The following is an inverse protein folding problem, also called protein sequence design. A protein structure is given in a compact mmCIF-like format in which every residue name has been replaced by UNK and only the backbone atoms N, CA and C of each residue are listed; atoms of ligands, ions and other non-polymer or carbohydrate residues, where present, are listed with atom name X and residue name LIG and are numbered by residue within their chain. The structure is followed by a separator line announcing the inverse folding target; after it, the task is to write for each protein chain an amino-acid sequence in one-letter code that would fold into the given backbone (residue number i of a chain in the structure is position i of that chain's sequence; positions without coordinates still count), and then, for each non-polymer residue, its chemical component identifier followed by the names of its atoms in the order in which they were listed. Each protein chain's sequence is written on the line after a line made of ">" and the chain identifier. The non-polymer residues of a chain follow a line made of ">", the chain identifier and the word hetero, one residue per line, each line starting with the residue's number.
data_IF_232328110524
#
_entry.id   IF_232328110524
#
_cell.length_a   1.000
_cell.length_b   1.000
_cell.length_c   1.000
_cell.angle_alpha   90.00
_cell.angle_beta   90.00
_cell.angle_gamma   90.00
#
_symmetry.space_group_name_H-M   'P 1'
#
loop_
_entity.id
_entity.type
_entity.pdbx_description
1 polymer ?
#
# COMPACT_ATOMS: atom_id res chain seq x y z
N UNK A 1 4.74 3.61 7.48
CA UNK A 1 4.98 3.05 8.89
C UNK A 1 3.19 3.30 9.48
N UNK A 2 3.09 1.95 9.93
CA UNK A 2 1.72 2.79 11.06
C UNK A 2 2.19 3.15 12.60
N UNK A 3 1.19 3.91 13.05
CA UNK A 3 1.71 4.77 14.87
C UNK A 3 1.73 3.46 15.70
N UNK A 4 2.03 2.38 15.34
CA UNK A 4 2.31 1.17 16.84
C UNK A 4 2.85 1.83 17.96
N UNK A 5 3.11 1.34 18.51
CA UNK A 5 3.63 1.52 20.25
C UNK A 5 5.37 1.57 19.80
N UNK A 6 5.93 0.48 19.13
CA UNK A 6 7.16 0.45 18.73
C UNK A 6 7.92 1.30 17.35
N UNK A 7 6.99 2.02 16.48
CA UNK A 7 7.24 2.58 15.37
C UNK A 7 7.14 3.96 16.05
N UNK A 8 6.60 4.63 17.05
CA UNK A 8 6.32 5.45 17.12
C UNK A 8 7.91 6.26 18.03
N UNK A 9 8.96 5.30 17.86
CA UNK A 9 10.52 5.53 18.66
C UNK A 9 11.32 6.49 16.90
N UNK A 10 10.76 6.37 15.40
CA UNK A 10 11.54 6.58 14.68
C UNK A 10 11.03 7.90 14.54
N UNK A 11 12.26 9.01 13.93
CA UNK A 11 11.19 10.33 14.25
C UNK A 11 12.35 10.68 12.97
N UNK A 12 11.68 12.24 11.99
CA UNK A 12 12.71 12.87 11.33
C UNK A 12 14.62 12.83 11.22
N UNK A 13 14.69 12.96 12.18
CA UNK A 13 15.92 13.23 12.79
C UNK A 13 16.95 11.71 12.75
N UNK A 14 16.13 10.76 13.06
CA UNK A 14 16.70 9.42 12.98
C UNK A 14 16.78 9.26 11.84
N UNK A 15 15.90 9.48 10.81
CA UNK A 15 15.85 8.76 9.16
C UNK A 15 16.84 10.30 8.50
N UNK A 16 17.45 11.04 8.69
CA UNK A 16 18.28 12.05 8.18
C UNK A 16 19.40 11.67 8.17
N UNK A 17 19.80 11.00 9.72
CA UNK A 17 21.01 10.20 10.19
C UNK A 17 21.30 9.18 9.35
N UNK A 18 20.34 8.29 8.65
CA UNK A 18 20.17 7.29 8.15
C UNK A 18 20.58 7.20 6.49
N UNK A 19 20.09 8.87 6.12
CA UNK A 19 20.25 8.99 4.09
C UNK A 19 21.31 9.27 4.30
N UNK A 20 21.53 8.05 2.92
CA UNK A 20 22.92 7.81 1.87
C UNK A 20 22.85 8.22 0.56
N UNK A 21 21.96 8.61 0.35
CA UNK A 21 21.65 9.07 -1.33
C UNK A 21 20.92 10.14 -1.58
N UNK A 22 21.07 11.18 -0.93
CA UNK A 22 20.17 12.27 -0.93
C UNK A 22 18.82 12.29 -0.64
N UNK A 23 18.43 11.60 -0.43
CA UNK A 23 16.54 11.22 -0.16
C UNK A 23 16.23 12.07 1.30
N UNK A 24 15.37 12.79 0.82
CA UNK A 24 15.33 13.39 1.84
C UNK A 24 13.54 12.29 2.50
N UNK A 25 13.77 11.89 3.64
CA UNK A 25 12.70 10.78 4.24
C UNK A 25 11.80 11.65 5.08
N UNK A 26 10.81 12.02 5.22
CA UNK A 26 9.68 12.25 6.12
C UNK A 26 8.74 11.54 6.01
N UNK A 27 8.54 11.50 8.14
CA UNK A 27 7.56 10.91 8.83
C UNK A 27 6.61 11.38 8.63
N UNK A 28 5.39 10.39 7.95
CA UNK A 28 3.87 11.00 8.01
C UNK A 28 3.04 10.35 9.20
N UNK A 29 2.16 10.39 9.76
CA UNK A 29 1.00 9.77 10.93
C UNK A 29 0.39 9.77 9.67
N UNK A 30 0.23 8.22 10.10
CA UNK A 30 -1.07 7.49 9.85
C UNK A 30 -2.15 7.40 10.68
N UNK A 31 -3.11 7.64 10.75
CA UNK A 31 -4.66 7.77 11.66
C UNK A 31 -4.97 6.53 11.91
N UNK A 32 -5.44 6.44 13.31
CA UNK A 32 -5.38 5.30 14.19
C UNK A 32 -6.52 4.30 13.30
N UNK A 33 -6.20 2.88 13.47
CA UNK A 33 -7.06 2.06 13.03
C UNK A 33 -7.47 1.95 11.23
N UNK A 34 -6.88 2.67 10.58
CA UNK A 34 -6.53 2.97 8.77
C UNK A 34 -5.28 2.12 8.35
N UNK A 35 -5.89 0.78 8.03
CA UNK A 35 -5.31 -0.28 7.65
C UNK A 35 -5.11 0.05 6.24
N UNK A 36 -6.24 0.30 5.96
CA UNK A 36 -6.07 0.56 4.54
C UNK A 36 -5.56 2.24 3.89
N UNK A 37 -5.01 3.03 4.89
CA UNK A 37 -3.86 4.03 4.42
C UNK A 37 -2.48 3.41 4.70
N UNK A 38 -2.20 2.28 5.10
CA UNK A 38 -0.97 1.85 4.98
C UNK A 38 -0.94 0.81 3.26
N UNK A 39 0.06 0.82 2.19
CA UNK A 39 0.01 0.56 1.10
C UNK A 39 0.44 -1.20 1.24
N UNK A 40 1.69 -1.33 2.30
CA UNK A 40 1.95 -2.39 2.57
C UNK A 40 0.64 -3.47 3.09
N UNK A 41 0.22 -3.12 3.75
CA UNK A 41 -1.19 -3.45 4.27
C UNK A 41 -2.51 -3.80 3.21
N UNK A 42 -2.54 -2.66 2.47
CA UNK A 42 -3.84 -2.02 1.42
C UNK A 42 -3.60 -3.65 0.54
N UNK A 43 -2.06 -4.02 -0.03
CA UNK A 43 -2.21 -4.42 -1.64
C UNK A 43 -0.83 -5.43 -1.24
N UNK A 44 0.14 -5.00 -0.57
CA UNK A 44 1.28 -5.83 -0.62
C UNK A 44 1.23 -7.50 -0.40
N UNK A 45 0.93 -7.05 0.75
CA UNK A 45 1.00 -8.52 2.06
C UNK A 45 -0.46 -8.92 2.03
N UNK A 46 -1.62 -8.95 1.09
CA UNK A 46 -2.65 -9.68 0.44
C UNK A 46 -1.95 -10.33 -0.56
N UNK A 47 -0.89 -9.62 -1.34
CA UNK A 47 -0.81 -10.13 -2.45
C UNK A 47 0.46 -11.43 -2.41
N UNK A 48 1.06 -11.43 -1.67
CA UNK A 48 2.14 -12.51 -1.01
C UNK A 48 1.43 -13.62 -0.54
N UNK A 49 0.56 -13.25 0.57
CA UNK A 49 -0.31 -14.28 1.26
C UNK A 49 -1.10 -15.05 0.40
N UNK A 50 -1.73 -14.16 -0.96
CA UNK A 50 -2.29 -14.94 -1.99
C UNK A 50 -1.70 -16.10 -2.61
N UNK A 51 -0.44 -15.41 -2.82
CA UNK A 51 0.64 -16.63 -3.60
C UNK A 51 1.31 -17.58 -2.55
N UNK A 52 1.90 -17.12 -1.56
CA UNK A 52 1.79 -18.23 -0.31
C UNK A 52 1.04 -19.25 -0.29
N UNK A 53 -0.57 -19.19 0.23
CA UNK A 53 -1.79 -19.76 0.22
C UNK A 53 -1.96 -21.18 -0.51
N UNK A 54 -1.47 -20.28 -1.76
CA UNK A 54 -1.32 -21.63 -2.85
C UNK A 54 -0.36 -22.79 -2.65
N UNK A 55 0.33 -22.42 -1.37
CA UNK A 55 1.25 -23.44 -1.44
C UNK A 55 0.97 -24.34 -0.10
N UNK A 56 1.48 -25.47 -0.17
CA UNK A 56 1.01 -25.88 1.28
C UNK A 56 2.47 -26.37 2.05
N UNK A 57 2.55 -25.82 3.25
CA UNK A 57 3.80 -25.51 3.86
C UNK A 57 3.43 -26.42 5.51
N UNK A 58 4.91 -26.59 6.09
CA UNK A 58 4.89 -28.04 7.14
C UNK A 58 5.61 -27.18 7.79
N UNK A 59 6.30 -26.39 7.95
CA UNK A 59 7.71 -25.85 8.72
C UNK A 59 7.59 -24.15 8.22
N UNK A 60 8.40 -23.53 8.99
CA UNK A 60 8.66 -22.04 9.46
C UNK A 60 9.65 -21.96 7.70
N UNK A 61 10.56 -23.00 7.34
CA UNK A 61 11.42 -22.61 6.56
C UNK A 61 10.70 -22.67 5.16
N UNK A 62 9.67 -23.42 4.73
CA UNK A 62 8.87 -23.34 3.76
C UNK A 62 8.31 -21.93 3.89
N UNK A 63 7.41 -21.01 4.76
CA UNK A 63 6.68 -20.79 4.74
C UNK A 63 7.79 -19.56 4.29
N UNK A 64 8.95 -19.13 4.88
CA UNK A 64 9.85 -18.48 4.31
C UNK A 64 10.07 -18.39 3.58
N UNK A 65 10.54 -19.57 2.69
CA UNK A 65 11.19 -19.65 0.95
C UNK A 65 9.67 -19.24 0.32
N UNK A 66 8.56 -19.62 0.60
CA UNK A 66 7.54 -19.26 -0.52
C UNK A 66 6.89 -18.09 -0.51
N UNK A 67 6.92 -17.42 1.09
CA UNK A 67 7.24 -15.96 1.01
C UNK A 67 8.03 -15.03 -0.18
N UNK A 68 9.45 -15.36 0.13
CA UNK A 68 10.17 -14.55 -0.44
C UNK A 68 10.23 -15.09 -2.38
N UNK A 69 9.97 -16.35 -2.29
CA UNK A 69 9.41 -16.75 -4.41
C UNK A 69 7.98 -15.93 -4.62
N UNK A 70 7.32 -15.56 -3.46
CA UNK A 70 6.03 -14.41 -3.79
C UNK A 70 6.41 -13.32 -4.28
N UNK A 71 7.29 -12.93 -3.22
CA UNK A 71 7.51 -11.47 -3.54
C UNK A 71 8.57 -11.29 -4.60
N UNK A 72 9.20 -12.18 -4.64
CA UNK A 72 10.28 -11.92 -6.36
C UNK A 72 9.13 -12.18 -7.63
N UNK A 73 7.97 -12.87 -7.86
CA UNK A 73 6.62 -12.41 -8.36
C UNK A 73 6.16 -10.77 -8.55
N UNK A 74 6.21 -10.28 -7.61
CA UNK A 74 5.82 -9.24 -7.35
C UNK A 74 6.80 -8.46 -9.16
N UNK A 75 5.81 -7.25 -9.89
CA UNK A 75 6.62 -6.53 -10.58
C UNK A 75 5.62 -4.76 -10.42
N UNK A 76 6.36 -4.39 -11.24
CA UNK A 76 6.33 -3.07 -11.02
C UNK A 76 4.56 -2.55 -11.49
N UNK A 77 4.13 -3.28 -12.33
CA UNK A 77 2.75 -3.14 -12.89
C UNK A 77 1.68 -3.87 -11.47
N UNK A 78 2.23 -4.76 -10.73
CA UNK A 78 1.18 -4.93 -9.38
C UNK A 78 1.39 -3.86 -8.63
N UNK A 79 2.69 -3.44 -8.29
CA UNK A 79 3.18 -2.11 -7.30
C UNK A 79 1.93 -0.95 -8.15
N UNK A 80 2.21 -0.56 -8.98
CA UNK A 80 1.63 0.50 -9.56
C UNK A 80 -0.15 0.54 -9.29
N UNK A 81 -0.32 -0.84 -9.75
CA UNK A 81 -2.13 -0.99 -9.27
C UNK A 81 -2.42 -0.83 -7.91
N UNK A 82 -1.47 -1.34 -6.90
CA UNK A 82 -1.84 -1.35 -5.46
C UNK A 82 -1.59 0.70 -4.91
N UNK A 83 -0.13 1.01 -5.46
CA UNK A 83 -0.77 2.33 -5.25
C UNK A 83 -2.01 3.47 -6.30
N UNK A 84 -2.33 3.11 -7.22
CA UNK A 84 -3.44 3.43 -7.80
C UNK A 84 -4.92 3.29 -6.92
N UNK A 85 -4.93 1.89 -6.05
CA UNK A 85 -6.00 1.77 -5.61
C UNK A 85 -5.79 2.30 -4.09
N UNK A 86 -4.89 2.58 -3.87
CA UNK A 86 -4.43 3.76 -2.60
C UNK A 86 -4.89 5.13 -2.83
N UNK A 87 -4.46 5.34 -3.53
CA UNK A 87 -5.27 7.10 -3.85
C UNK A 87 -6.58 6.93 -4.24
N UNK A 88 -7.40 6.18 -4.38
CA UNK A 88 -9.05 6.06 -4.34
C UNK A 88 -9.20 5.79 -3.37
N UNK A 89 -8.81 4.85 -2.37
CA UNK A 89 -8.67 4.95 -0.93
C UNK A 89 -8.95 6.00 -0.47
N UNK A 90 -7.73 6.99 -0.59
CA UNK A 90 -7.85 7.98 -0.18
C UNK A 90 -8.49 9.45 -0.49
N UNK A 91 -9.12 9.24 -1.32
CA UNK A 91 -10.37 10.00 -2.09
C UNK A 91 -11.80 9.53 -1.26
N UNK A 92 -11.81 7.98 -1.24
CA UNK A 92 -13.06 7.53 -0.18
C UNK A 92 -13.05 8.06 0.61
N UNK A 93 -11.60 7.86 1.66
CA UNK A 93 -11.97 8.56 3.15
C UNK A 93 -12.34 10.31 2.97
N UNK A 94 -11.58 10.98 2.14
CA UNK A 94 -12.49 12.39 1.87
C UNK A 94 -14.03 12.35 1.81
N UNK A 95 -14.78 11.57 0.78
CA UNK A 95 -15.77 11.32 0.31
C UNK A 95 -17.05 11.14 1.53
N UNK A 96 -16.27 10.18 2.58
CA UNK A 96 -16.92 9.57 3.76
C UNK A 96 -16.01 10.86 4.84
N UNK A 97 -16.10 11.96 4.87
CA UNK A 97 -16.02 12.68 6.01
C UNK A 97 -14.79 11.91 7.11
N UNK A 98 -14.01 11.00 6.43
CA UNK A 98 -12.77 10.05 7.00
C UNK A 98 -13.04 8.80 7.75
N UNK A 99 -14.60 8.48 7.70
CA UNK A 99 -15.15 7.39 7.82
C UNK A 99 -14.13 6.02 7.10
N UNK A 100 -13.60 5.08 7.17
CA UNK A 100 -13.58 3.70 6.56
C UNK A 100 -14.60 2.51 5.95
N UNK A 101 -15.70 3.08 6.38
CA UNK A 101 -17.19 2.16 5.79
C UNK A 101 -17.31 2.47 4.41
N UNK A 102 -16.53 2.71 3.55
CA UNK A 102 -17.02 3.03 2.06
C UNK A 102 -16.86 1.52 1.30
N UNK A 103 -17.02 1.46 0.17
CA UNK A 103 -17.39 0.29 -1.17
C UNK A 103 -15.96 0.82 -2.12
N UNK A 104 -14.97 0.14 -2.09
CA UNK A 104 -13.83 -0.13 -2.99
C UNK A 104 -14.46 -0.60 -3.99
N UNK A 105 -14.91 -0.23 -5.34
CA UNK A 105 -15.45 -0.64 -6.56
C UNK A 105 -13.83 -0.81 -7.62
N UNK A 106 -14.45 -2.22 -8.27
CA UNK A 106 -13.01 -2.79 -8.55
C UNK A 106 -12.95 -1.87 -9.87
N UNK A 107 -11.81 -1.15 -9.90
CA UNK A 107 -10.98 -0.08 -10.99
C UNK A 107 -10.80 -0.89 -12.66
N UNK A 108 -10.81 -2.29 -12.83
CA UNK A 108 -10.43 -3.04 -14.00
C UNK A 108 -9.11 -2.15 -14.48
N UNK A 109 -7.98 -2.22 -13.51
CA UNK A 109 -7.18 -1.59 -14.07
C UNK A 109 -5.70 -2.59 -14.83
N UNK A 110 -6.17 -3.64 -14.67
CA UNK A 110 -5.50 -4.33 -15.92
C UNK A 110 -6.03 -4.33 -17.69
N UNK A 111 -7.61 -4.25 -17.40
CA UNK A 111 -7.81 -4.38 -18.60
C UNK A 111 -7.21 -2.80 -19.47
N UNK A 112 -7.65 -1.49 -18.61
CA UNK A 112 -7.12 -0.21 -19.01
C UNK A 112 -5.75 -0.30 -19.10
N UNK A 113 -4.97 -0.77 -18.62
CA UNK A 113 -3.18 -1.14 -18.94
C UNK A 113 -3.46 -1.61 -20.18
N UNK A 114 -3.91 -3.01 -20.83
CA UNK A 114 -4.28 -3.41 -22.13
C UNK A 114 -4.33 -2.15 -22.81
N UNK A 115 -5.30 -1.45 -22.69
CA UNK A 115 -5.62 -0.64 -23.64
C UNK A 115 -5.03 0.84 -23.70
N UNK A 116 -4.04 0.89 -22.72
CA UNK A 116 -3.12 2.04 -22.94
C UNK A 116 -3.63 3.06 -21.96
N UNK A 117 -4.56 2.62 -21.42
CA UNK A 117 -5.44 3.88 -21.06
C UNK A 117 -5.74 4.14 -19.11
N UNK A 118 -4.53 3.01 -18.26
CA UNK A 118 -4.29 3.37 -17.13
C UNK A 118 -3.99 4.39 -16.63
N UNK A 119 -4.85 5.31 -15.79
CA UNK A 119 -4.38 6.72 -15.53
C UNK A 119 -3.13 6.63 -14.41
N UNK A 120 -1.81 7.28 -14.08
CA UNK A 120 -0.94 8.01 -13.60
C UNK A 120 -1.56 7.96 -12.48
N UNK A 121 -2.66 8.77 -12.05
CA UNK A 121 -3.04 9.40 -11.02
C UNK A 121 -4.47 9.20 -10.95
N UNK A 122 -5.06 9.61 -9.79
CA UNK A 122 -6.10 9.46 -9.33
C UNK A 122 -6.82 10.64 -8.97
N UNK A 123 -7.46 11.20 -10.05
CA UNK A 123 -8.09 12.84 -9.86
C UNK A 123 -9.08 13.08 -8.45
N UNK A 124 -8.54 14.05 -7.44
CA UNK A 124 -9.41 14.15 -6.51
C UNK A 124 -9.95 15.63 -6.68
N UNK A 125 -11.28 16.07 -6.79
CA UNK A 125 -12.14 16.66 -6.54
C UNK A 125 -11.37 17.79 -5.60
N UNK A 126 -11.44 19.39 -5.10
CA UNK A 126 -11.15 20.20 -4.69
C UNK A 126 -12.24 20.12 -3.95
N UNK A 127 -13.38 20.12 -3.91
CA UNK A 127 -14.11 20.34 -3.35
C UNK A 127 -14.25 19.27 -1.91
N UNK A 128 -14.02 18.36 -1.73
CA UNK A 128 -13.00 17.23 -0.88
C UNK A 128 -11.75 18.21 -0.44
N UNK A 129 -11.92 18.93 -0.20
CA UNK A 129 -10.77 19.34 0.55
C UNK A 129 -10.68 20.47 1.52
N UNK A 130 -12.02 20.71 1.41
CA UNK A 130 -13.05 21.66 2.38
C UNK A 130 -13.54 21.16 3.35
#
# INVERSE_FOLDING_TARGET
>A
QDNTTPHRSITDAVLESVSTDGWTFVMRIQTPNSPDLNVLDLGLFPFIQSLQLKKVSRTVDEVIRYTLAAFDELSYEKLESVFLTFQVVMRLVLQHAGDNNYALRHLKKAALRRAGLLMSNVSCPVSLLL
#
